data_IF_604903305173
#
_entry.id   IF_604903305173
#
_cell.length_a   1.000
_cell.length_b   1.000
_cell.length_c   1.000
_cell.angle_alpha   90.00
_cell.angle_beta   90.00
_cell.angle_gamma   90.00
#
_symmetry.space_group_name_H-M   'P 1'
#
loop_
_entity.id
_entity.type
_entity.pdbx_description
1 polymer ?
#
# COMPACT_ATOMS: atom_id res chain seq x y z
N UNK A 1 -25.00 0.26 2.50
CA UNK A 1 -25.68 1.08 3.34
C UNK A 1 -25.42 1.06 5.07
N UNK A 2 -24.32 1.64 5.65
CA UNK A 2 -24.20 1.42 7.41
C UNK A 2 -25.54 2.32 7.56
N UNK A 3 -25.82 1.48 9.06
CA UNK A 3 -26.55 2.03 9.66
C UNK A 3 -25.76 2.88 11.08
N UNK A 4 -26.13 3.96 11.30
CA UNK A 4 -25.98 4.16 12.59
C UNK A 4 -26.73 3.70 13.92
N UNK A 5 -25.96 2.73 14.77
CA UNK A 5 -26.94 2.33 15.69
C UNK A 5 -27.14 3.04 16.36
N UNK A 6 -26.82 4.36 17.12
CA UNK A 6 -27.86 5.42 17.77
C UNK A 6 -28.64 6.57 17.10
N UNK A 7 -28.46 6.48 15.72
CA UNK A 7 -29.90 6.86 15.27
C UNK A 7 -31.06 6.35 14.05
N UNK A 8 -30.36 4.88 14.41
CA UNK A 8 -31.05 4.15 13.60
C UNK A 8 -31.64 4.81 11.97
N UNK A 9 -30.92 5.51 11.44
CA UNK A 9 -30.80 6.41 10.42
C UNK A 9 -29.39 5.71 9.70
N UNK A 10 -29.85 5.72 8.59
CA UNK A 10 -28.58 5.38 7.51
C UNK A 10 -27.77 6.59 7.49
N UNK A 11 -26.44 5.78 7.64
CA UNK A 11 -25.02 7.37 8.20
C UNK A 11 -24.94 8.12 6.25
N UNK A 12 -25.70 7.88 5.43
CA UNK A 12 -25.64 8.38 4.23
C UNK A 12 -27.19 8.72 4.04
N UNK A 13 -28.14 9.86 4.69
CA UNK A 13 -29.47 9.78 4.41
C UNK A 13 -30.10 10.24 2.98
N UNK A 14 -29.05 10.78 2.43
CA UNK A 14 -29.29 11.15 1.14
C UNK A 14 -28.43 10.38 -0.09
N UNK A 15 -28.36 9.97 -1.19
CA UNK A 15 -28.06 9.31 -2.39
C UNK A 15 -26.77 10.01 -2.43
N UNK A 16 -26.57 11.31 -2.04
CA UNK A 16 -25.61 12.11 -3.13
C UNK A 16 -24.50 12.60 -1.88
N UNK A 17 -24.92 12.55 -0.16
CA UNK A 17 -24.51 12.46 0.84
C UNK A 17 -22.94 12.16 1.04
N UNK A 18 -23.03 9.99 0.62
CA UNK A 18 -22.02 9.44 0.72
C UNK A 18 -20.67 9.78 -0.72
N UNK A 19 -21.40 9.93 -1.75
CA UNK A 19 -20.25 10.50 -3.05
C UNK A 19 -19.35 11.67 -2.31
N UNK A 20 -20.26 12.82 -1.88
CA UNK A 20 -19.35 14.11 -1.62
C UNK A 20 -18.73 13.87 0.23
N UNK A 21 -19.30 13.21 1.05
CA UNK A 21 -18.03 12.50 2.30
C UNK A 21 -17.04 11.59 1.83
N UNK A 22 -16.72 10.93 0.50
CA UNK A 22 -15.65 10.11 -0.06
C UNK A 22 -14.75 11.07 -0.78
N UNK A 23 -15.37 12.30 -1.16
CA UNK A 23 -14.77 13.15 -2.09
C UNK A 23 -13.89 14.27 -1.33
N UNK A 24 -14.56 14.60 -0.34
CA UNK A 24 -13.83 15.61 0.46
C UNK A 24 -12.79 14.80 1.41
N UNK A 25 -12.81 13.36 1.69
CA UNK A 25 -12.06 12.55 2.10
C UNK A 25 -10.82 12.36 1.35
N UNK A 26 -11.02 11.97 -0.05
CA UNK A 26 -10.10 12.24 -1.50
C UNK A 26 -9.38 13.35 -1.66
N UNK A 27 -9.86 14.31 -1.74
CA UNK A 27 -9.45 16.05 -1.36
C UNK A 27 -8.35 16.26 -0.67
N UNK A 28 -8.51 15.61 0.56
CA UNK A 28 -7.65 16.04 2.07
C UNK A 28 -6.83 15.18 1.68
N UNK A 29 -6.67 13.84 0.97
CA UNK A 29 -5.47 12.36 0.67
C UNK A 29 -4.77 13.22 -0.17
N UNK A 30 -5.19 13.90 -1.43
CA UNK A 30 -4.71 14.46 -2.64
C UNK A 30 -3.95 15.74 -2.09
N UNK A 31 -4.50 16.47 -1.05
CA UNK A 31 -3.80 17.95 -0.48
C UNK A 31 -2.17 17.09 0.47
N UNK A 32 -2.67 16.30 1.03
CA UNK A 32 -1.61 15.36 2.06
C UNK A 32 -0.34 14.81 1.32
N UNK A 33 -0.83 14.07 0.01
CA UNK A 33 0.14 13.14 -0.29
C UNK A 33 1.19 14.29 -1.35
N UNK A 34 1.13 15.54 -1.47
CA UNK A 34 1.87 15.91 -2.33
C UNK A 34 3.79 16.49 -1.86
N UNK A 35 3.58 16.32 -0.30
CA UNK A 35 4.82 16.86 0.26
C UNK A 35 5.79 15.49 -0.62
N UNK A 36 6.72 15.63 -0.76
CA UNK A 36 7.75 14.83 -1.07
C UNK A 36 9.10 14.56 0.62
N UNK A 37 9.06 13.55 0.86
CA UNK A 37 9.56 12.74 2.20
C UNK A 37 11.18 13.61 2.23
N UNK A 38 11.24 14.25 2.92
CA UNK A 38 12.11 15.34 2.91
C UNK A 38 13.60 14.18 2.96
N UNK A 39 14.82 14.84 1.94
CA UNK A 39 15.76 14.17 1.52
C UNK A 39 16.47 12.98 2.69
N UNK A 40 17.03 12.12 2.76
CA UNK A 40 17.00 10.89 3.59
C UNK A 40 18.69 11.32 4.48
N UNK A 41 19.24 12.30 3.66
CA UNK A 41 20.42 12.22 3.91
C UNK A 41 20.88 12.57 5.46
N UNK A 42 20.19 13.10 5.97
CA UNK A 42 20.43 13.91 7.43
C UNK A 42 20.19 13.34 8.46
N UNK A 43 19.38 12.01 8.64
CA UNK A 43 19.28 11.10 9.37
C UNK A 43 20.48 10.11 9.21
N UNK A 44 20.45 9.27 8.03
CA UNK A 44 21.32 8.56 7.48
C UNK A 44 22.65 8.74 8.25
N UNK A 45 23.29 9.83 8.11
CA UNK A 45 24.38 10.74 8.87
C UNK A 45 24.83 10.33 10.11
N UNK A 46 23.30 10.48 11.40
CA UNK A 46 23.21 9.87 12.74
C UNK A 46 23.10 8.89 12.69
N UNK A 47 22.93 7.61 11.81
CA UNK A 47 22.70 6.04 11.87
C UNK A 47 24.18 5.78 11.45
N UNK A 48 24.89 6.29 10.79
CA UNK A 48 26.29 5.84 9.97
C UNK A 48 27.11 5.89 11.47
N UNK A 49 27.02 6.60 12.08
CA UNK A 49 27.76 7.20 13.50
C UNK A 49 27.51 6.14 15.07
N UNK A 50 26.43 5.11 14.63
CA UNK A 50 26.18 4.03 15.54
C UNK A 50 27.36 2.87 15.22
N UNK A 51 28.41 2.83 16.38
CA UNK A 51 29.21 1.67 16.08
C UNK A 51 28.91 0.26 15.08
N UNK A 52 30.16 -0.18 14.71
CA UNK A 52 29.90 -0.97 13.74
C UNK A 52 28.99 -2.32 14.03
N UNK A 53 29.23 -3.11 15.48
CA UNK A 53 27.97 -3.72 15.87
C UNK A 53 26.87 -3.85 15.21
N UNK A 54 26.37 -2.54 15.61
CA UNK A 54 24.76 -1.62 15.24
C UNK A 54 24.64 -1.85 13.61
N UNK A 55 25.17 -1.80 12.63
CA UNK A 55 25.42 -1.79 11.41
C UNK A 55 25.44 -3.22 10.85
N UNK A 56 26.32 -4.20 11.76
CA UNK A 56 26.22 -5.60 11.71
C UNK A 56 24.81 -6.11 11.51
N UNK A 57 23.97 -5.68 13.02
CA UNK A 57 22.69 -5.94 13.20
C UNK A 57 21.92 -5.33 12.20
N UNK A 58 21.80 -4.27 11.91
CA UNK A 58 20.74 -3.61 10.94
C UNK A 58 21.11 -4.42 9.53
N UNK A 59 21.94 -4.77 8.96
CA UNK A 59 22.62 -5.27 7.88
C UNK A 59 21.99 -6.25 7.57
N UNK A 60 21.75 -7.29 9.42
CA UNK A 60 21.20 -8.71 8.91
C UNK A 60 19.45 -8.76 8.81
N UNK A 61 18.97 -7.59 9.21
CA UNK A 61 17.54 -7.40 9.86
C UNK A 61 17.20 -6.64 8.51
N UNK A 62 18.12 -5.89 8.20
CA UNK A 62 17.58 -5.54 6.36
C UNK A 62 18.03 -6.62 5.38
N UNK A 63 18.70 -7.50 5.18
CA UNK A 63 18.91 -8.57 4.72
C UNK A 63 17.33 -9.50 4.80
N UNK A 64 17.05 -9.42 6.01
CA UNK A 64 15.96 -10.44 6.18
C UNK A 64 14.79 -10.37 5.89
N UNK A 65 14.53 -8.68 6.02
CA UNK A 65 13.64 -8.14 5.14
C UNK A 65 13.11 -8.03 3.91
N UNK A 66 14.24 -7.83 3.36
CA UNK A 66 14.00 -7.87 2.01
C UNK A 66 14.37 -9.03 1.40
N UNK A 67 14.39 -10.63 1.91
CA UNK A 67 14.66 -11.41 1.83
C UNK A 67 13.00 -12.24 1.38
N UNK A 68 12.30 -11.86 2.47
CA UNK A 68 10.84 -12.57 3.12
C UNK A 68 9.75 -11.51 2.66
N UNK A 69 9.95 -10.65 1.65
CA UNK A 69 8.95 -10.30 0.99
C UNK A 69 7.07 -10.56 0.70
N UNK A 70 6.21 -10.38 1.71
CA UNK A 70 5.12 -11.04 1.55
C UNK A 70 4.42 -10.05 1.04
N UNK A 71 3.52 -9.89 -0.33
CA UNK A 71 2.67 -9.38 -0.75
C UNK A 71 1.28 -9.57 -0.40
N UNK A 72 0.45 -8.48 0.05
CA UNK A 72 -0.67 -8.00 -0.17
C UNK A 72 -1.58 -8.38 -1.41
N UNK A 73 -2.58 -8.50 -1.56
CA UNK A 73 -3.93 -8.71 -2.68
C UNK A 73 -4.16 -7.30 -2.74
N UNK A 74 -4.07 -6.75 -3.60
CA UNK A 74 -4.37 -5.19 -4.34
C UNK A 74 -4.17 -5.21 -5.57
N UNK A 75 -5.82 -5.78 -6.03
CA UNK A 75 -5.46 -5.96 -7.84
C UNK A 75 -6.86 -5.17 -8.32
N UNK A 76 -7.16 -4.02 -8.38
CA UNK A 76 -7.78 -3.51 -9.13
C UNK A 76 -8.73 -3.10 -10.13
N UNK A 77 -7.38 -3.83 -11.33
CA UNK A 77 -7.51 -3.82 -12.53
C UNK A 77 -6.25 -4.96 -12.98
N UNK A 78 -6.23 -4.09 -14.65
CA UNK A 78 -5.60 -5.00 -15.93
C UNK A 78 -4.51 -5.44 -15.24
N UNK A 79 -3.32 -4.35 -13.95
CA UNK A 79 -2.05 -4.54 -14.44
C UNK A 79 -1.84 -6.12 -12.65
N UNK A 80 -3.13 -6.29 -12.66
CA UNK A 80 -3.24 -7.52 -11.50
C UNK A 80 -2.46 -9.01 -12.28
N UNK A 81 -3.25 -8.94 -13.75
CA UNK A 81 -2.78 -10.30 -14.61
C UNK A 81 -1.45 -10.36 -14.83
N UNK A 82 -0.96 -9.25 -15.20
CA UNK A 82 0.73 -8.77 -15.23
C UNK A 82 1.17 -9.41 -14.25
N UNK A 83 0.96 -9.42 -12.77
CA UNK A 83 1.61 -9.72 -11.43
C UNK A 83 1.37 -11.09 -11.48
N UNK A 84 0.49 -11.50 -11.59
CA UNK A 84 0.14 -12.85 -11.35
C UNK A 84 0.43 -13.71 -12.35
N UNK A 85 0.92 -13.58 -13.65
CA UNK A 85 1.68 -13.77 -14.72
C UNK A 85 3.03 -14.22 -14.19
N UNK A 86 3.47 -12.63 -13.87
CA UNK A 86 5.29 -12.39 -13.32
C UNK A 86 5.47 -13.72 -11.69
N UNK A 87 4.00 -14.04 -11.29
CA UNK A 87 4.21 -14.83 -9.59
C UNK A 87 4.27 -16.44 -10.61
N UNK A 88 4.00 -16.58 -11.80
CA UNK A 88 3.20 -17.54 -12.35
C UNK A 88 4.93 -18.48 -12.99
N UNK A 89 4.96 -20.08 -12.96
CA UNK A 89 5.87 -20.57 -13.17
C UNK A 89 7.16 -19.96 -14.49
N UNK A 90 6.67 -19.29 -14.71
CA UNK A 90 8.01 -18.57 -16.14
C UNK A 90 8.40 -17.71 -15.25
N UNK A 91 8.85 -16.96 -14.84
CA UNK A 91 9.20 -15.78 -14.11
C UNK A 91 9.16 -15.91 -12.74
N UNK A 92 8.50 -16.56 -12.13
CA UNK A 92 8.49 -17.51 -10.47
C UNK A 92 9.20 -16.38 -9.34
N UNK A 93 8.46 -15.32 -8.85
CA UNK A 93 8.73 -14.74 -7.91
C UNK A 93 8.74 -15.03 -6.56
N UNK A 94 8.76 -16.20 -6.71
CA UNK A 94 8.42 -16.87 -5.00
C UNK A 94 10.47 -17.15 -4.84
N UNK A 95 11.24 -16.83 -5.66
CA UNK A 95 12.62 -16.88 -5.84
C UNK A 95 13.59 -15.59 -4.94
N UNK A 96 12.22 -14.38 -4.45
CA UNK A 96 12.83 -13.46 -4.33
C UNK A 96 11.85 -13.41 -2.99
N UNK A 97 11.73 -14.32 -2.25
CA UNK A 97 10.79 -14.69 -0.69
C UNK A 97 9.17 -14.13 -1.08
N UNK A 98 8.99 -14.06 -2.69
CA UNK A 98 7.36 -13.19 -3.10
C UNK A 98 6.15 -14.43 -3.53
N UNK A 99 6.82 -15.23 -2.54
CA UNK A 99 6.11 -16.80 -3.16
C UNK A 99 4.17 -16.89 -2.61
N UNK A 100 4.21 -16.19 -1.15
CA UNK A 100 2.95 -16.38 -0.56
C UNK A 100 1.83 -14.66 -1.11
N UNK A 101 1.04 -15.01 -1.94
CA UNK A 101 0.09 -13.86 -1.82
C UNK A 101 -1.08 -14.00 -0.72
N UNK A 102 -0.54 -12.97 0.81
CA UNK A 102 -1.57 -13.21 1.48
C UNK A 102 -2.45 -12.16 1.25
N UNK A 103 -3.79 -12.64 1.35
CA UNK A 103 -5.45 -12.06 1.55
C UNK A 103 -5.65 -10.97 2.53
N UNK A 104 -4.96 -11.38 3.60
CA UNK A 104 -4.74 -10.90 4.95
C UNK A 104 -3.87 -9.54 5.01
N UNK A 105 -4.37 -8.64 5.05
CA UNK A 105 -3.50 -7.22 4.94
C UNK A 105 -2.38 -7.62 6.55
N UNK A 106 -3.04 -8.10 7.78
CA UNK A 106 -2.75 -7.70 8.80
C UNK A 106 -1.19 -8.81 8.48
N UNK A 107 -1.00 -10.02 7.91
CA UNK A 107 0.47 -10.80 7.90
C UNK A 107 0.79 -10.71 6.83
N UNK A 108 0.98 -9.31 6.17
CA UNK A 108 1.70 -9.01 4.78
C UNK A 108 2.45 -7.69 4.88
N UNK A 109 3.81 -7.48 4.43
CA UNK A 109 4.28 -6.39 4.51
C UNK A 109 4.44 -5.46 3.42
N UNK A 110 4.48 -6.01 1.90
CA UNK A 110 4.46 -5.40 1.01
C UNK A 110 3.25 -5.59 0.42
N UNK A 111 2.45 -3.90 0.24
CA UNK A 111 1.44 -3.56 -0.84
C UNK A 111 1.95 -3.55 -2.00
N UNK A 112 1.09 -4.16 -2.79
CA UNK A 112 1.19 -3.97 -4.26
C UNK A 112 0.00 -3.73 -5.43
N UNK A 113 -0.15 -2.52 -5.11
CA UNK A 113 -1.43 -1.50 -6.12
C UNK A 113 -1.43 -1.67 -7.57
N UNK A 114 -1.48 -3.04 -7.96
CA UNK A 114 -1.86 -3.32 -9.22
C UNK A 114 -2.97 -2.98 -10.29
N UNK A 115 -2.66 -1.92 -10.67
CA UNK A 115 -3.99 -1.51 -11.54
C UNK A 115 -4.63 0.13 -11.57
N UNK A 116 -5.50 0.58 -11.89
CA UNK A 116 -6.51 1.80 -12.13
C UNK A 116 -6.93 1.52 -10.72
N UNK A 117 -6.84 3.05 -10.28
CA UNK A 117 -7.40 3.25 -8.52
C UNK A 117 -8.40 4.24 -9.04
N UNK A 118 -10.32 4.06 -9.22
CA UNK A 118 -11.51 4.55 -8.64
C UNK A 118 -11.47 5.30 -7.78
N UNK A 119 -11.81 6.88 -7.68
CA UNK A 119 -12.46 7.62 -6.25
C UNK A 119 -12.66 6.45 -5.35
N UNK A 120 -14.20 5.88 -5.48
CA UNK A 120 -14.34 5.00 -4.62
C UNK A 120 -14.09 3.96 -4.21
N UNK A 121 -12.51 3.36 -4.74
CA UNK A 121 -11.71 2.57 -4.19
C UNK A 121 -10.45 3.17 -3.18
N UNK A 122 -10.52 4.34 -3.32
CA UNK A 122 -9.19 5.13 -2.41
C UNK A 122 -9.55 4.80 -1.32
N UNK A 123 -10.70 5.26 -0.72
CA UNK A 123 -10.83 5.06 1.02
C UNK A 123 -10.19 3.20 1.41
N UNK A 124 -10.92 2.37 0.52
CA UNK A 124 -10.38 1.09 0.61
C UNK A 124 -9.05 0.66 0.77
N UNK A 125 -8.65 1.18 0.06
CA UNK A 125 -7.13 0.73 0.15
C UNK A 125 -6.36 1.19 1.15
N UNK A 126 -7.04 2.76 1.01
CA UNK A 126 -6.19 3.11 2.60
C UNK A 126 -6.12 2.26 3.70
N UNK A 127 -7.60 1.97 4.18
CA UNK A 127 -8.01 1.45 4.61
C UNK A 127 -7.28 0.06 5.16
N UNK A 128 -6.91 -0.71 3.94
CA UNK A 128 -5.73 -1.88 4.01
C UNK A 128 -4.63 -1.79 4.13
N UNK A 129 -4.17 -0.60 3.36
CA UNK A 129 -2.50 0.11 4.34
C UNK A 129 -2.48 0.49 5.83
N UNK A 130 -3.48 1.05 6.53
CA UNK A 130 -3.97 1.26 7.94
C UNK A 130 -3.99 0.10 8.59
N UNK A 131 -4.41 -0.83 7.98
CA UNK A 131 -4.66 -2.81 8.62
C UNK A 131 -2.95 -2.94 8.51
N UNK A 132 -2.16 -2.90 7.60
CA UNK A 132 -1.21 -3.22 7.87
C UNK A 132 0.03 -3.02 9.15
N UNK A 133 0.65 -4.47 9.50
CA UNK A 133 2.04 -3.85 10.07
C UNK A 133 3.27 -3.32 10.06
N UNK A 134 3.33 -2.49 10.64
CA UNK A 134 4.99 -1.92 10.40
C UNK A 134 6.37 -2.64 10.95
N UNK A 135 7.10 -3.08 9.65
CA UNK A 135 7.49 -2.19 8.58
C UNK A 135 6.31 -2.57 7.56
N UNK A 136 6.38 -1.50 6.91
CA UNK A 136 5.02 -1.64 5.49
C UNK A 136 6.12 -0.73 4.30
N UNK A 137 5.88 -1.57 3.14
CA UNK A 137 6.00 -0.49 1.70
C UNK A 137 4.99 -0.87 0.97
N UNK A 138 5.00 0.56 0.19
CA UNK A 138 3.58 0.04 -1.19
C UNK A 138 4.57 1.05 -2.08
N UNK A 139 4.56 -0.46 -3.49
CA UNK A 139 4.81 -0.07 -4.51
C UNK A 139 3.31 -0.19 -5.56
N UNK A 140 3.41 1.13 -6.01
CA UNK A 140 2.50 1.41 -7.72
C UNK A 140 2.84 0.44 -8.68
N UNK A 141 2.11 -0.09 -9.52
CA UNK A 141 2.41 -0.77 -10.97
C UNK A 141 1.04 -0.13 -11.76
N UNK A 142 1.69 -0.26 -12.78
CA UNK A 142 1.40 -0.07 -13.71
C UNK A 142 1.00 1.84 -13.71
N UNK A 143 1.09 2.46 -15.19
CA UNK A 143 0.81 4.12 -15.54
C UNK A 143 -0.30 4.53 -14.65
N UNK A 144 -1.54 3.98 -15.02
CA UNK A 144 -2.71 3.97 -14.08
C UNK A 144 -2.57 4.09 -13.00
N UNK A 145 -1.35 3.60 -11.82
CA UNK A 145 -1.57 3.39 -10.58
C UNK A 145 -0.85 4.47 -10.36
N UNK A 146 0.57 4.98 -11.13
CA UNK A 146 1.50 5.93 -10.57
C UNK A 146 0.64 7.37 -10.90
N UNK A 147 0.27 7.67 -12.27
CA UNK A 147 -0.10 8.95 -12.67
C UNK A 147 -1.01 9.24 -12.97
N UNK A 148 -1.87 7.93 -13.38
CA UNK A 148 -3.66 8.41 -13.48
C UNK A 148 -3.51 7.69 -15.07
N UNK A 149 -2.66 7.60 -15.92
CA UNK A 149 -2.96 7.15 -17.65
C UNK A 149 -2.98 6.02 -17.39
N UNK A 150 -4.07 5.71 -18.62
CA UNK A 150 -4.56 6.09 -19.55
C UNK A 150 -5.99 6.93 -19.21
N UNK A 151 -6.36 6.80 -17.70
CA UNK A 151 -7.89 7.73 -16.91
C UNK A 151 -7.37 9.48 -16.87
#
# INVERSE_FOLDING_TARGET
>A
MEIDEVSNRYIYPEIGDLDRTEGEAIEVLKERSQQPIPDPDRWLDEELRQNILLTSVDTILNWARRSSLWPAICFPACCAFEFIAANASRFDLSRFGMEILRASPRQADVMITAGTLTWKMAPNVRRIYEQMAEPKWVIAIGACGISGGIF
#
